data_IF_121079685977
#
_entry.id   IF_121079685977
#
_cell.length_a   1.000
_cell.length_b   1.000
_cell.length_c   1.000
_cell.angle_alpha   90.00
_cell.angle_beta   90.00
_cell.angle_gamma   90.00
#
_symmetry.space_group_name_H-M   'P 1'
#
loop_
_entity.id
_entity.type
_entity.pdbx_description
1 polymer ?
#
# COMPACT_ATOMS: atom_id res chain seq x y z
N UNK A 1 -7.90 7.51 -53.35
CA UNK A 1 -6.60 7.53 -54.18
C UNK A 1 -6.39 7.76 -52.95
N UNK A 2 -4.58 6.81 -52.31
CA UNK A 2 -3.68 7.19 -51.31
C UNK A 2 -3.34 8.05 -51.50
N UNK A 3 -2.31 8.90 -50.49
CA UNK A 3 -1.02 9.36 -50.49
C UNK A 3 -0.33 9.50 -48.78
N UNK A 4 1.17 8.64 -48.56
CA UNK A 4 1.70 7.62 -47.76
C UNK A 4 2.87 9.10 -47.09
N UNK A 5 2.87 9.17 -45.66
CA UNK A 5 4.41 8.87 -45.51
C UNK A 5 4.81 9.96 -44.99
N UNK A 6 5.66 10.25 -43.29
CA UNK A 6 6.70 10.62 -43.21
C UNK A 6 7.37 10.47 -41.99
N UNK A 7 8.78 10.28 -41.85
CA UNK A 7 9.50 9.17 -41.25
C UNK A 7 9.76 9.27 -39.53
N UNK A 8 10.04 8.29 -38.93
CA UNK A 8 10.00 8.22 -37.31
C UNK A 8 11.36 8.94 -36.79
N UNK A 9 10.25 8.77 -35.61
CA UNK A 9 11.36 8.65 -34.35
C UNK A 9 11.00 7.48 -33.21
N UNK A 10 11.59 6.98 -32.69
CA UNK A 10 11.52 6.23 -32.19
C UNK A 10 12.41 6.78 -30.53
N UNK A 11 11.85 7.03 -29.38
CA UNK A 11 12.83 7.57 -28.56
C UNK A 11 12.68 6.06 -27.80
N UNK A 12 13.70 6.03 -27.37
CA UNK A 12 13.94 4.25 -26.94
C UNK A 12 13.22 3.63 -25.37
N UNK A 13 13.36 3.00 -24.75
CA UNK A 13 12.35 2.56 -23.80
C UNK A 13 12.99 3.45 -22.80
N UNK A 14 12.42 3.93 -21.72
CA UNK A 14 12.62 4.87 -20.53
C UNK A 14 12.88 3.67 -19.55
N UNK A 15 14.14 3.75 -19.04
CA UNK A 15 15.28 3.65 -18.05
C UNK A 15 13.70 3.41 -17.21
N UNK A 16 13.83 2.42 -16.48
CA UNK A 16 13.13 2.25 -14.84
C UNK A 16 12.12 3.15 -14.93
N UNK A 17 11.49 3.75 -14.87
CA UNK A 17 9.96 4.45 -14.52
C UNK A 17 9.42 3.48 -13.47
N UNK A 18 9.52 3.61 -12.41
CA UNK A 18 8.40 3.08 -10.91
C UNK A 18 7.28 3.17 -11.40
N UNK A 19 6.56 2.67 -12.18
CA UNK A 19 5.29 3.37 -12.57
C UNK A 19 4.54 3.03 -11.35
N UNK A 20 3.60 4.41 -11.36
CA UNK A 20 3.07 4.89 -10.34
C UNK A 20 1.64 4.10 -10.13
N UNK A 21 1.45 3.28 -9.46
CA UNK A 21 0.01 2.73 -9.80
C UNK A 21 -1.09 3.54 -9.40
N UNK A 22 -1.48 3.36 -10.61
CA UNK A 22 -2.89 3.85 -10.66
C UNK A 22 -4.02 3.70 -9.11
N UNK A 23 -4.55 4.46 -8.42
CA UNK A 23 -5.15 5.18 -7.31
C UNK A 23 -6.18 4.50 -7.84
N UNK A 24 -7.21 4.64 -8.68
CA UNK A 24 -8.77 4.11 -8.77
C UNK A 24 -8.74 2.56 -9.06
N UNK A 25 -7.45 2.12 -10.08
CA UNK A 25 -7.28 0.68 -10.09
C UNK A 25 -7.08 0.38 -8.73
N UNK A 26 -6.23 0.28 -8.13
CA UNK A 26 -6.03 -0.02 -6.52
C UNK A 26 -7.02 -0.05 -5.53
N UNK A 27 -8.05 1.30 -5.86
CA UNK A 27 -9.00 1.15 -4.84
C UNK A 27 -10.13 -0.17 -5.19
N UNK A 28 -10.19 0.21 -6.57
CA UNK A 28 -10.98 -0.68 -7.14
C UNK A 28 -10.90 -2.09 -6.40
N UNK A 29 -9.48 -2.68 -6.18
CA UNK A 29 -9.53 -3.84 -6.02
C UNK A 29 -8.93 -4.17 -4.62
N UNK A 30 -8.81 -3.31 -3.65
CA UNK A 30 -8.63 -3.24 -2.37
C UNK A 30 -10.16 -3.52 -1.28
N UNK A 31 -11.27 -3.31 -2.17
CA UNK A 31 -12.32 -3.77 -1.68
C UNK A 31 -13.27 -2.81 -1.18
N UNK A 32 -15.08 -2.57 -1.39
CA UNK A 32 -15.31 -1.60 -1.19
C UNK A 32 -15.34 -0.67 0.39
N UNK A 33 -15.12 -1.85 1.45
CA UNK A 33 -14.46 -1.08 2.72
C UNK A 33 -13.13 -0.38 3.40
N UNK A 34 -11.92 -0.32 2.08
CA UNK A 34 -10.97 0.33 2.29
C UNK A 34 -11.26 1.19 2.03
N UNK A 35 -10.49 2.07 2.74
CA UNK A 35 -10.69 4.18 2.65
C UNK A 35 -9.26 4.48 3.81
N UNK A 36 -8.43 5.01 2.35
CA UNK A 36 -7.34 5.79 2.84
C UNK A 36 -7.69 7.22 3.25
N UNK A 37 -6.93 7.94 3.93
CA UNK A 37 -6.58 8.96 4.63
C UNK A 37 -6.14 9.97 3.82
N UNK A 38 -6.58 11.50 3.92
CA UNK A 38 -5.77 12.22 2.50
C UNK A 38 -4.35 12.21 3.10
N UNK A 39 -3.74 13.04 2.72
CA UNK A 39 -1.94 13.14 2.43
C UNK A 39 -1.94 14.74 3.94
N UNK A 40 -1.15 14.67 4.42
CA UNK A 40 -1.25 15.28 5.40
C UNK A 40 -3.02 15.79 6.59
N UNK A 41 -3.48 15.00 6.63
CA UNK A 41 -4.38 14.76 7.59
C UNK A 41 -3.98 14.47 8.76
N UNK A 42 -4.52 14.50 9.86
CA UNK A 42 -4.38 13.78 11.37
C UNK A 42 -5.10 12.50 11.07
N UNK A 43 -4.58 11.48 11.50
CA UNK A 43 -4.56 10.35 12.03
C UNK A 43 -4.75 9.90 13.21
N UNK A 44 -5.50 8.80 13.88
CA UNK A 44 -5.08 8.09 15.00
C UNK A 44 -4.69 6.53 14.76
N UNK A 45 -3.48 6.61 15.34
CA UNK A 45 -2.59 5.28 14.91
C UNK A 45 -2.84 4.27 16.57
N UNK A 46 -3.24 3.02 16.29
CA UNK A 46 -3.93 1.97 17.22
C UNK A 46 -2.69 0.85 16.90
N UNK A 47 -1.36 1.01 18.19
CA UNK A 47 -0.54 -0.09 18.01
C UNK A 47 -1.45 -1.18 17.89
N UNK A 48 -2.29 -1.90 18.71
CA UNK A 48 -2.78 -2.91 19.24
C UNK A 48 -3.81 -3.46 17.49
N UNK A 49 -4.51 -2.59 16.80
CA UNK A 49 -4.81 -3.05 15.49
C UNK A 49 -3.90 -3.60 14.67
N UNK A 50 -2.43 -3.09 14.62
CA UNK A 50 -1.35 -2.78 14.38
C UNK A 50 -0.88 -4.53 13.85
N UNK A 51 -0.80 -4.65 15.37
CA UNK A 51 -0.49 -5.94 16.15
C UNK A 51 -1.12 -7.55 15.65
N UNK A 52 -2.88 -6.82 15.75
CA UNK A 52 -3.77 -8.07 15.05
C UNK A 52 -3.72 -8.25 13.89
N UNK A 53 -2.92 -7.29 13.12
CA UNK A 53 -3.30 -7.27 11.30
C UNK A 53 -1.69 -8.07 11.11
N UNK A 54 -1.05 -8.30 11.71
CA UNK A 54 0.36 -8.75 11.85
C UNK A 54 -0.02 -10.16 11.97
N UNK A 55 -0.67 -10.67 12.95
CA UNK A 55 -0.66 -11.96 13.41
C UNK A 55 -1.57 -12.76 12.48
N UNK A 56 -2.53 -11.72 11.66
CA UNK A 56 -3.56 -12.50 10.80
C UNK A 56 -2.67 -12.77 9.35
N UNK A 57 -1.52 -11.80 9.34
CA UNK A 57 -0.86 -12.26 8.26
C UNK A 57 -0.11 -13.32 8.19
N UNK A 58 0.26 -13.85 9.87
CA UNK A 58 1.17 -14.74 9.66
C UNK A 58 0.66 -16.20 10.09
N UNK A 59 -0.77 -16.14 9.83
CA UNK A 59 -1.51 -17.10 10.51
C UNK A 59 -1.12 -17.25 11.72
N UNK A 60 -0.75 -16.80 12.94
CA UNK A 60 -0.66 -17.14 14.30
C UNK A 60 -1.57 -16.32 15.28
N UNK A 61 -1.94 -16.86 16.14
CA UNK A 61 -2.60 -16.25 17.24
C UNK A 61 -1.43 -15.26 17.80
N UNK A 62 -2.63 -14.15 18.47
CA UNK A 62 -1.15 -12.80 19.17
C UNK A 62 -1.12 -13.64 20.63
N UNK A 63 -0.31 -14.67 20.65
CA UNK A 63 -0.27 -15.41 22.23
C UNK A 63 0.02 -14.59 23.18
N UNK A 64 1.31 -13.43 23.00
CA UNK A 64 1.93 -12.92 23.58
C UNK A 64 2.07 -11.38 23.13
N UNK A 65 1.08 -9.94 23.42
CA UNK A 65 1.19 -9.02 23.44
C UNK A 65 2.26 -8.31 23.98
N UNK A 66 3.28 -7.90 23.31
CA UNK A 66 4.16 -7.10 24.25
C UNK A 66 4.01 -6.13 24.92
N UNK A 67 4.37 -5.97 26.55
CA UNK A 67 2.98 -5.26 27.33
C UNK A 67 4.72 -3.65 27.03
N UNK A 68 4.28 -2.75 26.63
CA UNK A 68 5.03 -1.28 26.45
C UNK A 68 4.21 -0.23 27.16
N UNK A 69 4.96 -0.39 29.01
CA UNK A 69 4.26 0.48 29.53
C UNK A 69 3.74 1.94 29.21
N UNK A 70 4.71 2.56 28.55
CA UNK A 70 4.74 4.01 28.25
C UNK A 70 4.54 4.55 26.48
N UNK A 71 3.65 2.96 25.87
CA UNK A 71 3.43 3.16 25.16
C UNK A 71 1.86 3.67 24.99
N UNK A 72 0.93 4.54 24.79
CA UNK A 72 -0.09 4.99 25.13
C UNK A 72 -0.81 3.83 24.13
N UNK A 73 -2.18 3.29 23.65
CA UNK A 73 -2.97 2.62 23.29
C UNK A 73 -3.68 3.22 21.38
N UNK A 74 -3.29 4.57 21.73
CA UNK A 74 -4.04 5.69 20.92
C UNK A 74 -2.86 6.84 20.48
N UNK A 75 -2.04 7.11 19.47
CA UNK A 75 -1.25 8.23 18.67
C UNK A 75 -1.80 8.96 17.81
N UNK A 76 -2.34 10.36 18.19
CA UNK A 76 -2.41 11.07 17.09
C UNK A 76 -1.25 11.46 16.40
N UNK A 77 -1.47 11.44 15.14
CA UNK A 77 -0.77 11.40 14.23
C UNK A 77 -1.14 12.30 12.74
N UNK A 78 -0.19 12.92 12.16
CA UNK A 78 -0.52 13.40 11.02
C UNK A 78 0.59 12.39 9.36
N UNK A 79 -0.44 12.22 8.69
CA UNK A 79 -0.20 11.49 7.77
C UNK A 79 1.01 12.09 6.79
N UNK A 80 2.03 11.84 6.62
CA UNK A 80 2.72 12.72 5.60
C UNK A 80 2.98 11.93 4.12
N UNK A 81 2.88 10.58 4.24
CA UNK A 81 3.50 10.06 2.47
C UNK A 81 1.86 8.84 2.66
N UNK A 82 1.70 8.63 1.24
CA UNK A 82 0.91 7.58 1.10
C UNK A 82 1.27 7.22 -0.19
N UNK A 83 1.70 5.94 -0.32
CA UNK A 83 2.32 4.76 -1.74
C UNK A 83 1.62 3.54 -1.26
N UNK A 84 1.07 3.07 -2.77
CA UNK A 84 0.23 2.26 -3.48
C UNK A 84 1.14 1.37 -3.53
N UNK A 85 0.81 0.02 -3.07
CA UNK A 85 1.45 -1.31 -3.41
C UNK A 85 0.56 -2.26 -4.09
N UNK A 86 1.27 -3.17 -5.03
CA UNK A 86 0.70 -4.50 -5.81
C UNK A 86 1.95 -5.08 -5.03
N UNK A 87 1.10 -6.97 -4.59
CA UNK A 87 2.36 -7.83 -4.43
C UNK A 87 1.62 -8.53 -5.69
N UNK A 88 2.06 -9.43 -6.71
CA UNK A 88 2.31 -9.94 -7.76
C UNK A 88 2.74 -10.89 -7.78
N UNK A 89 3.67 -11.34 -6.84
CA UNK A 89 4.24 -12.63 -6.62
C UNK A 89 3.88 -13.09 -5.24
N UNK A 90 2.93 -14.27 -4.98
CA UNK A 90 2.80 -14.55 -3.16
C UNK A 90 3.40 -15.65 -3.03
N UNK A 91 5.12 -15.56 -2.77
CA UNK A 91 4.87 -17.22 -1.74
C UNK A 91 4.30 -17.47 -0.81
N UNK A 92 4.13 -18.71 -0.75
CA UNK A 92 3.27 -19.77 -0.60
C UNK A 92 3.10 -19.21 1.60
N UNK A 93 4.32 -18.22 1.86
CA UNK A 93 4.60 -18.26 3.06
C UNK A 93 4.39 -16.45 3.53
N UNK A 94 4.10 -15.78 2.80
CA UNK A 94 3.92 -13.99 3.29
C UNK A 94 2.45 -13.68 3.04
N UNK A 95 1.53 -14.11 3.86
CA UNK A 95 0.04 -13.08 3.75
C UNK A 95 0.46 -11.36 3.86
N UNK A 96 0.44 -10.79 3.37
CA UNK A 96 1.15 -9.44 3.29
C UNK A 96 0.13 -8.58 4.27
N UNK A 97 1.06 -7.87 5.58
CA UNK A 97 0.72 -6.49 5.93
C UNK A 97 1.09 -5.55 4.49
N UNK A 98 -0.19 -5.03 4.27
CA UNK A 98 0.12 -3.60 3.47
C UNK A 98 -1.36 -2.71 4.04
N UNK A 99 -0.90 -1.97 5.04
CA UNK A 99 -1.18 -0.30 5.09
C UNK A 99 0.02 0.35 4.70
#
# INVERSE_FOLDING_TARGET
MKDQGSAGVSPGPPEGEKKAINSELWHACSGPLVAMPPVGSLVVYFPQGHSEQVAASMHKEVDIIPNYPSLPSKLICKLLSLTLHVCVYFPPFSTVVAM
#
